data_IF_943127427007
#
_entry.id   IF_943127427007
#
_cell.length_a   1.000
_cell.length_b   1.000
_cell.length_c   1.000
_cell.angle_alpha   90.00
_cell.angle_beta   90.00
_cell.angle_gamma   90.00
#
_symmetry.space_group_name_H-M   'P 1'
#
loop_
_entity.id
_entity.type
_entity.pdbx_description
1 polymer ?
#
# COMPACT_ATOMS: atom_id res chain seq x y z
N UNK A 1 11.28 -13.26 -8.65
CA UNK A 1 12.48 -12.87 -7.78
C UNK A 1 11.97 -10.74 -7.79
N UNK A 2 11.53 -10.43 -8.59
CA UNK A 2 10.81 -9.00 -7.42
C UNK A 2 10.27 -9.25 -6.38
N UNK A 3 10.93 -7.43 -5.63
CA UNK A 3 10.70 -6.89 -4.76
C UNK A 3 10.24 -5.30 -4.58
N UNK A 4 9.11 -5.56 -3.98
CA UNK A 4 8.68 -3.78 -3.80
C UNK A 4 8.50 -3.41 -2.40
N UNK A 5 8.41 -2.06 -1.77
CA UNK A 5 8.59 -1.99 -0.62
C UNK A 5 8.49 -0.33 -0.66
N UNK A 6 8.75 0.63 1.00
CA UNK A 6 8.78 1.65 0.95
C UNK A 6 9.86 1.86 2.09
N UNK A 7 11.21 1.68 2.14
CA UNK A 7 11.82 1.60 3.02
C UNK A 7 12.40 3.00 3.75
N UNK A 8 11.74 4.32 3.13
CA UNK A 8 12.49 5.25 3.84
C UNK A 8 12.19 5.37 5.16
N UNK A 9 10.74 4.72 6.00
CA UNK A 9 10.89 5.32 7.24
C UNK A 9 11.78 4.26 8.03
N UNK A 10 13.10 3.08 7.48
CA UNK A 10 13.99 3.09 8.07
C UNK A 10 15.42 4.42 8.28
N UNK A 11 15.17 4.86 7.26
CA UNK A 11 16.01 6.05 7.14
C UNK A 11 15.51 7.63 8.23
N UNK A 12 14.39 7.20 8.98
CA UNK A 12 14.01 8.38 9.65
C UNK A 12 13.55 9.19 8.37
N UNK A 13 12.98 8.70 7.22
CA UNK A 13 12.33 9.86 5.94
C UNK A 13 10.76 9.36 6.17
N UNK A 14 10.09 10.19 5.17
CA UNK A 14 8.44 10.17 4.54
C UNK A 14 9.02 9.51 3.31
N UNK A 15 8.07 8.58 2.52
CA UNK A 15 7.53 8.36 1.68
C UNK A 15 7.60 9.45 0.39
N UNK A 16 8.76 10.09 -0.06
CA UNK A 16 8.44 11.21 -0.85
C UNK A 16 8.09 11.10 -2.28
N UNK A 17 8.06 10.05 -3.21
CA UNK A 17 7.29 9.93 -4.28
C UNK A 17 5.86 9.88 -4.73
N UNK A 18 5.31 10.11 -3.57
CA UNK A 18 4.22 10.24 -3.67
C UNK A 18 3.08 8.75 -2.81
N UNK A 19 3.82 7.80 -1.94
CA UNK A 19 4.14 6.49 -1.71
C UNK A 19 2.80 6.81 -0.34
N UNK A 20 2.98 7.60 0.45
CA UNK A 20 1.90 7.51 1.41
C UNK A 20 0.12 8.05 0.86
N UNK A 21 0.18 8.17 -0.45
CA UNK A 21 -0.59 8.81 -0.90
C UNK A 21 -1.29 7.28 -2.13
N UNK A 22 -0.47 7.34 -3.10
CA UNK A 22 -0.89 6.11 -3.29
C UNK A 22 -1.09 4.69 -2.98
N UNK A 23 -0.13 4.47 -1.93
CA UNK A 23 -0.17 3.34 -1.78
C UNK A 23 -1.74 2.50 -0.93
N UNK A 24 -2.10 3.37 0.26
CA UNK A 24 -3.25 3.59 0.67
C UNK A 24 -4.51 3.36 -0.39
N UNK A 25 -4.70 3.93 -1.20
CA UNK A 25 -5.64 4.27 -2.39
C UNK A 25 -5.58 3.17 -3.55
N UNK A 26 -4.22 2.36 -3.23
CA UNK A 26 -4.47 0.79 -4.18
C UNK A 26 -4.74 0.13 -3.67
N UNK A 27 -4.33 -0.58 -1.99
CA UNK A 27 -4.59 -1.51 -1.00
C UNK A 27 -5.14 -1.42 0.32
N UNK A 28 -5.92 0.10 0.30
CA UNK A 28 -6.22 0.22 1.27
C UNK A 28 -5.25 0.35 2.53
N UNK A 29 -5.91 1.57 3.49
CA UNK A 29 -4.99 1.88 4.64
C UNK A 29 -4.42 0.80 5.50
N UNK A 30 -5.38 -0.11 5.85
CA UNK A 30 -5.10 -1.19 6.83
C UNK A 30 -3.64 -1.83 6.51
N UNK A 31 -3.64 -2.03 4.85
CA UNK A 31 -2.43 -3.11 4.30
C UNK A 31 -1.22 -2.10 4.37
N UNK A 32 -1.67 -0.79 3.78
CA UNK A 32 0.01 0.37 3.21
C UNK A 32 0.14 0.53 4.49
N UNK A 33 -0.63 1.16 5.69
CA UNK A 33 0.39 1.18 6.88
C UNK A 33 1.40 0.61 7.52
N UNK A 34 1.47 -1.03 7.00
CA UNK A 34 2.32 -1.70 7.95
C UNK A 34 3.60 -1.55 6.96
N UNK A 35 3.50 -1.52 5.67
CA UNK A 35 4.59 -1.31 4.69
C UNK A 35 4.63 0.32 4.71
N UNK A 36 4.17 1.33 4.91
CA UNK A 36 4.75 2.72 4.80
C UNK A 36 5.73 2.53 6.43
N UNK A 37 5.21 2.39 7.35
CA UNK A 37 5.79 2.21 8.48
C UNK A 37 6.47 1.65 9.38
N UNK A 38 6.76 0.50 8.86
CA UNK A 38 7.90 -0.29 8.85
C UNK A 38 9.33 -0.49 7.66
N UNK A 39 8.85 -0.52 6.74
CA UNK A 39 9.59 -0.37 5.44
C UNK A 39 10.18 -1.94 4.81
N UNK A 40 8.98 -2.58 5.74
CA UNK A 40 9.12 -3.85 4.83
C UNK A 40 8.77 -4.49 3.15
N UNK A 41 9.45 -5.60 2.97
CA UNK A 41 9.53 -5.83 1.92
C UNK A 41 7.95 -6.79 1.38
N UNK A 42 7.46 -6.82 0.29
CA UNK A 42 6.37 -6.79 -0.41
C UNK A 42 6.94 -7.77 -1.60
N UNK A 43 6.48 -9.07 -1.46
CA UNK A 43 6.71 -10.31 -2.30
C UNK A 43 6.03 -10.24 -2.63
N UNK A 44 5.97 -11.03 -4.52
CA UNK A 44 4.86 -10.92 -5.69
C UNK A 44 3.45 -11.10 -5.67
N UNK A 45 3.46 -12.39 -4.56
CA UNK A 45 2.46 -13.35 -4.61
C UNK A 45 1.42 -12.50 -3.66
N UNK A 46 1.95 -12.02 -2.26
CA UNK A 46 0.82 -10.85 -1.48
C UNK A 46 0.89 -9.69 -2.17
N UNK A 47 1.27 -8.91 -2.94
CA UNK A 47 1.25 -8.05 -3.83
C UNK A 47 0.17 -7.78 -4.66
N UNK A 48 -0.15 -9.61 -5.47
CA UNK A 48 -1.37 -9.52 -6.21
C UNK A 48 -2.27 -9.78 -5.34
N UNK A 49 -2.07 -10.92 -4.19
CA UNK A 49 -3.46 -11.03 -3.37
C UNK A 49 -3.83 -9.13 -2.68
N UNK A 50 -3.28 -8.48 -2.43
CA UNK A 50 -3.22 -6.99 -1.89
C UNK A 50 -4.20 -5.92 -2.95
N UNK A 51 -3.67 -6.49 -4.34
CA UNK A 51 -4.19 -5.61 -5.61
C UNK A 51 -2.92 -4.58 -5.50
N UNK A 52 -2.07 -4.55 -4.97
CA UNK A 52 -0.62 -3.71 -5.27
C UNK A 52 -0.70 -4.18 -6.80
N UNK A 53 -0.42 -5.29 -7.35
CA UNK A 53 -0.43 -5.77 -8.88
C UNK A 53 -1.57 -6.40 -9.15
N UNK A 54 -1.40 -6.03 -10.79
CA UNK A 54 -2.85 -6.54 -11.20
C UNK A 54 -2.43 -8.06 -11.76
N UNK A 55 -1.12 -8.56 -12.59
CA UNK A 55 -1.47 -9.57 -13.24
C UNK A 55 0.54 -10.17 -12.55
N UNK A 56 0.93 -11.94 -12.33
CA UNK A 56 1.79 -12.08 -12.46
C UNK A 56 2.36 -13.01 -13.60
N UNK A 57 3.61 -13.03 -14.05
CA UNK A 57 3.82 -13.72 -14.93
C UNK A 57 5.16 -14.29 -14.53
N UNK A 58 5.86 -15.35 -15.41
CA UNK A 58 7.37 -15.34 -15.38
C UNK A 58 8.26 -14.73 -16.12
N UNK A 59 9.23 -14.69 -15.92
CA UNK A 59 10.20 -13.18 -15.72
C UNK A 59 10.81 -13.50 -17.18
N UNK A 60 10.52 -14.40 -18.65
CA UNK A 60 10.41 -14.40 -19.45
C UNK A 60 9.46 -13.62 -20.26
N UNK A 61 8.13 -13.82 -19.70
CA UNK A 61 6.89 -13.27 -20.12
C UNK A 61 6.66 -11.75 -19.59
N UNK A 62 7.35 -10.79 -19.06
CA UNK A 62 6.99 -9.74 -18.34
C UNK A 62 6.72 -8.60 -19.31
N UNK A 63 7.32 -8.43 -20.45
CA UNK A 63 6.93 -7.76 -21.92
C UNK A 63 6.03 -8.27 -22.67
N UNK A 64 6.26 -9.15 -22.98
CA UNK A 64 4.77 -9.75 -23.74
C UNK A 64 3.36 -9.39 -23.11
N UNK A 65 3.12 -9.89 -21.54
CA UNK A 65 2.23 -9.40 -20.79
C UNK A 65 2.34 -8.15 -20.28
N UNK A 66 2.96 -7.36 -20.61
CA UNK A 66 2.70 -5.95 -20.23
C UNK A 66 2.20 -5.05 -21.77
N UNK A 67 2.81 -5.86 -22.56
CA UNK A 67 2.32 -5.27 -23.72
C UNK A 67 0.39 -5.84 -24.22
N UNK A 68 0.37 -6.78 -23.74
CA UNK A 68 -1.14 -7.27 -23.71
C UNK A 68 -1.74 -6.27 -22.79
N UNK A 69 -1.25 -5.74 -21.64
CA UNK A 69 -2.38 -5.41 -20.83
C UNK A 69 -2.47 -3.88 -21.62
N UNK A 70 -1.69 -3.07 -22.23
CA UNK A 70 -1.33 -2.23 -22.66
C UNK A 70 -2.40 -1.97 -23.72
N UNK A 71 -2.62 -3.04 -24.64
CA UNK A 71 -3.62 -3.61 -25.57
C UNK A 71 -5.05 -3.53 -24.92
N UNK A 72 -4.83 -3.97 -23.98
CA UNK A 72 -6.55 -4.21 -23.17
C UNK A 72 -7.10 -3.30 -22.69
N UNK A 73 -6.02 -2.36 -21.65
CA UNK A 73 -6.26 -0.52 -21.83
C UNK A 73 -6.77 0.05 -23.07
N UNK A 74 -6.15 0.09 -24.36
CA UNK A 74 -6.49 0.56 -25.59
C UNK A 74 -7.89 0.39 -25.67
N UNK A 75 -8.22 -1.23 -25.90
CA UNK A 75 -9.79 -1.34 -26.01
C UNK A 75 -10.97 -0.78 -25.10
N UNK A 76 -10.91 -0.31 -23.97
CA UNK A 76 -11.42 -0.33 -22.70
C UNK A 76 -11.94 -1.34 -21.44
N UNK A 77 -10.93 -2.51 -22.02
CA UNK A 77 -11.58 -3.87 -21.98
C UNK A 77 -10.39 -4.03 -20.42
N UNK A 78 -9.83 -3.13 -20.07
CA UNK A 78 -8.91 -3.33 -18.70
C UNK A 78 -9.58 -2.79 -17.44
N UNK A 79 -10.14 -3.70 -16.39
CA UNK A 79 -11.11 -3.23 -15.17
C UNK A 79 -10.18 -3.47 -14.05
N UNK A 80 -9.91 -2.51 -13.61
CA UNK A 80 -9.21 -2.84 -12.16
C UNK A 80 -10.04 -3.08 -11.12
N UNK A 81 -9.86 -4.43 -10.57
CA UNK A 81 -11.06 -4.37 -9.57
C UNK A 81 -10.36 -4.76 -8.17
N UNK A 82 -10.90 -4.06 -7.56
CA UNK A 82 -10.91 -3.70 -5.67
C UNK A 82 -10.31 -5.54 -5.06
N UNK A 83 -9.47 -5.68 -4.61
CA UNK A 83 -9.07 -6.90 -4.06
C UNK A 83 -9.05 -7.20 -2.69
N UNK A 84 -9.13 -5.96 -1.86
CA UNK A 84 -9.04 -6.02 -0.42
C UNK A 84 -10.38 -6.45 0.10
N UNK A 85 -11.25 -6.80 1.43
CA UNK A 85 -12.20 -7.56 1.76
C UNK A 85 -13.20 -6.25 1.66
N UNK A 86 -14.31 -6.93 1.51
CA UNK A 86 -15.80 -5.95 1.53
C UNK A 86 -15.44 -5.59 3.24
N UNK A 87 -15.27 -5.91 4.45
CA UNK A 87 -15.33 -5.55 5.69
C UNK A 87 -14.11 -4.67 5.41
N UNK A 88 -13.04 -4.38 4.58
CA UNK A 88 -12.03 -3.11 4.87
C UNK A 88 -12.81 -2.27 4.05
N UNK A 89 -13.19 -2.29 3.04
CA UNK A 89 -13.95 -1.07 2.30
C UNK A 89 -14.76 -0.70 2.93
N UNK A 90 -15.56 -1.44 3.28
CA UNK A 90 -16.50 -0.41 4.36
C UNK A 90 -15.97 0.44 5.27
N UNK A 91 -15.05 -0.25 6.03
CA UNK A 91 -14.20 0.45 7.39
C UNK A 91 -13.90 1.54 6.89
N UNK A 92 -12.98 1.45 5.26
CA UNK A 92 -12.20 2.75 5.40
C UNK A 92 -12.91 3.76 4.26
N UNK A 93 -13.84 3.26 3.99
CA UNK A 93 -15.04 4.10 3.68
C UNK A 93 -16.34 5.37 4.73
N UNK A 94 -16.37 4.10 5.75
CA UNK A 94 -16.96 5.11 6.77
C UNK A 94 -15.97 5.90 7.35
N UNK A 95 -16.49 7.43 7.65
CA UNK A 95 -15.39 8.61 8.38
C UNK A 95 -15.33 8.41 9.94
N UNK A 96 -16.12 7.67 11.08
CA UNK A 96 -15.90 7.31 11.80
C UNK A 96 -14.75 5.88 12.52
N UNK A 97 -14.81 5.34 11.42
CA UNK A 97 -13.98 3.93 11.29
C UNK A 97 -12.86 4.37 10.53
N UNK A 98 -12.31 5.09 10.02
CA UNK A 98 -11.29 5.10 9.41
C UNK A 98 -10.34 6.04 10.26
N UNK A 99 -10.73 6.92 11.41
CA UNK A 99 -10.39 7.57 12.57
C UNK A 99 -9.94 6.39 13.31
N UNK A 100 -10.43 4.87 13.71
CA UNK A 100 -10.12 4.57 14.75
C UNK A 100 -8.77 3.80 14.04
N UNK A 101 -8.92 3.28 12.81
CA UNK A 101 -7.60 3.38 12.06
C UNK A 101 -6.07 3.61 12.90
N UNK A 102 -6.38 5.04 12.38
CA UNK A 102 -5.47 5.85 12.73
C UNK A 102 -5.06 5.89 13.86
N UNK A 103 -5.96 5.92 14.62
CA UNK A 103 -5.85 6.43 16.39
C UNK A 103 -5.05 4.69 16.72
N UNK A 104 -5.33 3.64 16.22
CA UNK A 104 -4.86 1.96 16.56
C UNK A 104 -3.39 2.51 15.67
N UNK A 105 -3.27 2.65 14.53
CA UNK A 105 -1.84 2.92 14.10
C UNK A 105 -0.74 3.89 14.81
N UNK A 106 -1.32 5.04 15.52
CA UNK A 106 -0.54 5.36 16.39
C UNK A 106 -0.22 5.32 17.59
N UNK A 107 -1.12 4.52 18.08
CA UNK A 107 -1.05 3.65 19.41
C UNK A 107 0.45 2.61 18.80
N UNK A 108 0.09 1.84 18.34
CA UNK A 108 0.83 0.47 17.51
C UNK A 108 2.50 0.96 17.61
N UNK A 109 2.51 2.24 16.66
CA UNK A 109 4.06 3.03 16.49
C UNK A 109 4.28 3.44 17.88
N UNK A 110 3.74 4.44 18.31
CA UNK A 110 3.86 4.64 19.67
C UNK A 110 4.58 3.45 20.48
N UNK A 111 3.95 2.43 20.70
CA UNK A 111 4.21 1.38 21.23
C UNK A 111 5.95 0.75 20.66
N UNK A 112 5.86 0.72 19.34
CA UNK A 112 7.42 -0.13 18.69
C UNK A 112 8.29 1.09 18.49
N UNK A 113 8.30 2.34 18.71
CA UNK A 113 9.10 3.41 18.63
C UNK A 113 9.99 3.83 19.74
N UNK A 114 8.77 3.46 21.08
CA UNK A 114 9.15 4.27 22.20
C UNK A 114 8.73 5.95 22.36
N UNK A 115 8.35 6.71 20.79
CA UNK A 115 8.47 7.68 20.26
C UNK A 115 10.33 8.41 20.07
N UNK A 116 10.58 7.42 19.61
CA UNK A 116 12.29 7.70 19.36
C UNK A 116 12.46 8.21 18.17
N UNK A 117 11.64 7.88 17.19
CA UNK A 117 11.31 8.04 15.90
C UNK A 117 10.20 8.82 15.16
N UNK A 118 10.52 10.28 14.95
CA UNK A 118 9.62 11.24 14.52
C UNK A 118 9.01 10.74 13.11
N UNK A 119 10.00 9.83 12.51
CA UNK A 119 8.64 9.83 10.70
C UNK A 119 7.56 9.04 11.26
N UNK A 120 7.58 7.54 11.50
CA UNK A 120 6.28 6.77 11.73
C UNK A 120 5.23 7.59 11.96
N UNK A 121 5.24 8.44 13.30
CA UNK A 121 3.55 9.05 13.41
C UNK A 121 3.52 10.25 12.33
N UNK A 122 4.56 10.93 11.54
CA UNK A 122 4.22 11.79 10.51
C UNK A 122 4.08 10.89 9.18
N UNK A 123 4.24 9.90 9.26
CA UNK A 123 3.71 9.21 7.85
C UNK A 123 2.40 9.09 7.90
N UNK A 124 1.65 8.47 9.64
CA UNK A 124 0.75 8.29 9.73
C UNK A 124 -0.11 9.91 9.25
N UNK A 125 0.11 10.90 10.00
CA UNK A 125 0.01 12.11 9.38
C UNK A 125 -0.93 12.84 8.46
N UNK A 126 0.67 12.19 7.12
CA UNK A 126 0.76 12.21 5.62
C UNK A 126 -0.56 11.26 5.43
N UNK A 127 -1.04 10.64 5.56
CA UNK A 127 -1.97 9.48 5.13
C UNK A 127 -3.57 9.56 5.75
N UNK A 128 -3.46 10.80 6.83
CA UNK A 128 -4.45 10.39 6.87
C UNK A 128 -5.13 12.02 6.44
N UNK A 129 -4.48 12.47 6.32
CA UNK A 129 -4.77 14.08 4.82
C UNK A 129 -5.75 13.57 3.70
#
# INVERSE_FOLDING_TARGET
DTVMGQPESQLGLLPGGGGTQRLPRLIGIQNALPYLLTGKNIYPHKAYKMGLVDEMTHKDAILTAAKKAVTKLNADKFERKDKRPLLHQLMEGLSPLRKIIYSQARKKTKSNTKGNYPAPPRIIDTVEE
#
